data_IF_477968455488
#
_entry.id   IF_477968455488
#
_cell.length_a   1.000
_cell.length_b   1.000
_cell.length_c   1.000
_cell.angle_alpha   90.00
_cell.angle_beta   90.00
_cell.angle_gamma   90.00
#
_symmetry.space_group_name_H-M   'P 1'
#
loop_
_entity.id
_entity.type
_entity.pdbx_description
1 polymer ?
#
# COMPACT_ATOMS: atom_id res chain seq x y z
N UNK A 1 9.49 60.57 5.99
CA UNK A 1 8.64 59.39 5.61
C UNK A 1 8.56 58.69 7.09
N UNK A 2 7.05 58.72 7.90
CA UNK A 2 7.15 58.77 9.24
C UNK A 2 6.99 57.68 9.71
N UNK A 3 7.78 57.14 10.74
CA UNK A 3 7.82 55.87 11.47
C UNK A 3 6.28 55.14 11.71
N UNK A 4 5.29 55.76 11.59
CA UNK A 4 3.81 55.64 11.78
C UNK A 4 3.32 55.12 10.14
N UNK A 5 4.01 55.48 9.13
CA UNK A 5 3.53 55.27 7.89
C UNK A 5 4.19 53.74 7.39
N UNK A 6 5.47 53.81 8.00
CA UNK A 6 6.20 52.39 7.50
C UNK A 6 5.52 51.14 8.58
N UNK A 7 5.07 51.49 9.66
CA UNK A 7 4.27 50.44 10.22
C UNK A 7 3.08 50.34 9.82
N UNK A 8 2.32 50.91 9.32
CA UNK A 8 0.94 51.04 8.51
C UNK A 8 0.94 50.19 7.64
N UNK A 9 2.36 50.23 6.94
CA UNK A 9 2.88 49.43 5.51
C UNK A 9 2.64 47.98 5.53
N UNK A 10 3.76 47.69 6.85
CA UNK A 10 4.04 46.87 7.59
C UNK A 10 2.91 46.13 7.91
N UNK A 11 2.10 46.60 8.58
CA UNK A 11 0.87 45.71 8.96
C UNK A 11 -0.02 45.24 8.10
N UNK A 12 -0.19 45.93 6.99
CA UNK A 12 -1.23 45.61 5.79
C UNK A 12 -0.51 45.12 4.95
N UNK A 13 0.86 45.22 4.42
CA UNK A 13 1.46 43.64 4.09
C UNK A 13 1.61 42.31 4.86
N UNK A 14 1.17 42.71 6.50
CA UNK A 14 1.61 41.39 7.07
C UNK A 14 0.10 40.29 7.72
N UNK A 15 -1.33 41.72 6.92
CA UNK A 15 -2.54 40.94 6.92
C UNK A 15 -2.58 40.11 5.55
N UNK A 16 -2.00 41.15 4.11
CA UNK A 16 -1.96 40.40 2.75
C UNK A 16 -1.29 39.12 2.76
N UNK A 17 -0.26 39.18 3.49
CA UNK A 17 0.72 37.60 3.62
C UNK A 17 -0.43 37.10 4.29
N UNK A 18 -0.79 37.01 5.51
CA UNK A 18 -1.65 36.17 5.84
C UNK A 18 -3.17 35.35 4.82
N UNK A 19 -3.59 36.21 4.79
CA UNK A 19 -4.93 35.80 3.46
C UNK A 19 -4.18 35.20 2.52
N UNK A 20 -3.40 35.22 1.73
CA UNK A 20 -2.35 34.58 0.44
C UNK A 20 -2.06 33.41 1.27
N UNK A 21 -1.56 33.30 2.31
CA UNK A 21 -0.98 32.29 3.02
C UNK A 21 -2.45 31.40 3.65
N UNK A 22 -3.53 31.59 4.09
CA UNK A 22 -4.38 31.11 4.19
C UNK A 22 -4.62 30.37 3.12
N UNK A 23 -5.36 31.59 1.67
CA UNK A 23 -5.61 30.77 0.66
C UNK A 23 -4.25 29.66 0.09
N UNK A 24 -3.01 29.84 0.19
CA UNK A 24 -2.38 28.67 -0.20
C UNK A 24 -2.52 27.64 0.89
N UNK A 25 -2.96 27.52 2.14
CA UNK A 25 -2.76 26.48 2.89
C UNK A 25 -4.22 25.28 2.46
N UNK A 26 -5.56 25.92 2.01
CA UNK A 26 -6.86 25.77 1.71
C UNK A 26 -6.44 24.95 0.16
N UNK A 27 -5.92 25.62 -0.50
CA UNK A 27 -5.27 24.80 -1.80
C UNK A 27 -4.55 23.59 -2.03
N UNK A 28 -3.33 23.56 -1.00
CA UNK A 28 -2.28 22.60 -0.21
C UNK A 28 -2.97 20.89 0.32
N UNK A 29 -3.98 21.58 0.86
CA UNK A 29 -4.92 20.45 1.80
C UNK A 29 -6.10 19.86 0.61
N UNK A 30 -6.47 20.46 -0.20
CA UNK A 30 -6.94 20.12 -1.49
C UNK A 30 -6.32 19.41 -2.22
N UNK A 31 -5.33 19.46 -2.48
CA UNK A 31 -4.48 18.94 -3.15
C UNK A 31 -4.01 17.42 -2.34
N UNK A 32 -3.54 17.82 -1.15
CA UNK A 32 -3.18 16.82 -0.18
C UNK A 32 -3.94 15.52 -0.36
N UNK A 33 -5.32 15.83 -0.13
CA UNK A 33 -6.44 14.67 -0.09
C UNK A 33 -6.36 13.99 -1.27
N UNK A 34 -6.54 15.14 -2.26
CA UNK A 34 -6.61 14.69 -4.08
C UNK A 34 -5.36 13.37 -4.09
N UNK A 35 -3.95 13.70 -3.48
CA UNK A 35 -2.92 13.19 -3.85
C UNK A 35 -2.97 11.75 -3.28
N UNK A 36 -3.75 12.17 -1.94
CA UNK A 36 -3.60 10.59 -0.67
C UNK A 36 -5.16 10.07 -1.64
N UNK A 37 -5.88 10.15 -2.14
CA UNK A 37 -7.48 9.80 -2.69
C UNK A 37 -6.39 8.52 -4.66
N UNK A 38 -5.51 9.60 -4.87
CA UNK A 38 -5.38 9.03 -5.99
C UNK A 38 -4.59 7.94 -5.74
N UNK A 39 -3.13 8.03 -5.00
CA UNK A 39 -2.23 6.72 -4.90
C UNK A 39 -2.61 5.73 -4.24
N UNK A 40 -3.61 5.76 -3.06
CA UNK A 40 -4.16 4.77 -2.32
C UNK A 40 -5.12 4.52 -3.78
N UNK A 41 -6.26 4.72 -4.55
CA UNK A 41 -6.89 4.28 -5.77
C UNK A 41 -5.81 3.68 -6.61
N UNK A 42 -4.84 4.45 -7.17
CA UNK A 42 -3.51 3.55 -8.22
C UNK A 42 -3.06 2.38 -7.57
N UNK A 43 -2.69 2.33 -6.10
CA UNK A 43 -2.15 0.95 -5.28
C UNK A 43 -3.40 -0.01 -4.95
N UNK A 44 -4.12 0.08 -5.26
CA UNK A 44 -5.60 -0.86 -5.00
C UNK A 44 -5.60 -1.20 -6.63
N UNK A 45 -5.80 -0.62 -7.69
CA UNK A 45 -5.92 -1.11 -9.46
C UNK A 45 -5.04 -1.78 -8.91
N UNK A 46 -3.41 -1.09 -9.16
CA UNK A 46 -1.92 -2.05 -9.77
C UNK A 46 -2.36 -3.64 -9.06
N UNK A 47 -2.60 -3.51 -7.32
CA UNK A 47 -2.91 -4.39 -6.87
C UNK A 47 -3.76 -5.26 -7.40
N UNK A 48 -4.94 -5.05 -7.82
CA UNK A 48 -6.26 -5.65 -8.00
C UNK A 48 -5.31 -6.61 -9.87
N UNK A 49 -4.94 -5.75 -10.35
CA UNK A 49 -4.33 -6.19 -12.07
C UNK A 49 -3.35 -7.60 -11.42
N UNK A 50 -2.43 -6.55 -10.76
CA UNK A 50 -1.05 -7.69 -10.82
C UNK A 50 -1.52 -9.80 -9.68
N UNK A 51 -2.23 -8.84 -8.62
CA UNK A 51 -2.80 -9.58 -7.42
C UNK A 51 -3.88 -10.92 -8.50
N UNK A 52 -4.07 -10.51 -9.09
CA UNK A 52 -5.89 -10.63 -9.67
C UNK A 52 -5.11 -12.22 -11.21
N UNK A 53 -4.30 -11.29 -11.84
CA UNK A 53 -3.41 -12.01 -12.49
C UNK A 53 -2.40 -13.31 -11.82
N UNK A 54 -2.17 -12.84 -11.22
CA UNK A 54 -1.09 -13.61 -10.08
C UNK A 54 -1.93 -14.70 -9.62
N UNK A 55 -3.34 -14.55 -8.94
CA UNK A 55 -4.07 -15.70 -8.67
C UNK A 55 -4.42 -16.45 -9.42
N UNK A 56 -5.00 -15.88 -10.75
CA UNK A 56 -5.04 -16.74 -12.14
C UNK A 56 -4.06 -17.73 -12.27
N UNK A 57 -2.74 -17.25 -12.32
CA UNK A 57 -1.58 -18.18 -12.78
C UNK A 57 -1.11 -19.32 -11.78
N UNK A 58 -1.76 -19.35 -10.41
CA UNK A 58 -1.04 -19.90 -8.99
C UNK A 58 -2.50 -21.05 -9.56
N UNK A 59 -3.34 -20.68 -9.99
CA UNK A 59 -4.92 -21.52 -9.91
C UNK A 59 -4.14 -22.79 -10.76
N UNK A 60 -4.15 -21.62 -12.13
CA UNK A 60 -3.47 -23.10 -13.30
C UNK A 60 -2.71 -23.79 -13.05
N UNK A 61 -1.43 -23.16 -12.62
CA UNK A 61 -0.12 -24.15 -11.78
C UNK A 61 -0.55 -25.22 -11.18
N UNK A 62 -1.47 -24.67 -10.13
CA UNK A 62 -1.81 -25.86 -9.39
C UNK A 62 -2.89 -26.85 -10.10
N UNK A 63 -3.51 -26.75 -10.69
CA UNK A 63 -3.77 -27.52 -11.76
C UNK A 63 -3.30 -28.15 -12.62
N UNK A 64 -2.49 -27.76 -13.46
CA UNK A 64 -1.56 -28.66 -14.17
C UNK A 64 -0.07 -29.48 -12.99
N UNK A 65 -0.01 -28.99 -11.72
CA UNK A 65 0.31 -29.76 -10.56
C UNK A 65 0.00 -30.79 -10.66
N UNK A 66 -1.25 -31.04 -10.36
CA UNK A 66 -2.38 -31.89 -9.99
C UNK A 66 -2.75 -33.17 -11.06
N UNK A 67 -2.75 -32.65 -12.45
CA UNK A 67 -2.58 -33.51 -13.27
C UNK A 67 -1.45 -34.54 -13.97
N UNK A 68 0.03 -33.41 -13.41
CA UNK A 68 1.06 -33.74 -13.86
C UNK A 68 1.38 -34.66 -12.56
N UNK A 69 1.31 -34.84 -11.42
CA UNK A 69 1.42 -35.79 -10.27
C UNK A 69 0.47 -36.85 -10.41
N UNK A 70 -0.83 -36.62 -10.65
CA UNK A 70 -2.12 -37.68 -10.86
C UNK A 70 -1.54 -38.83 -12.10
N UNK A 71 -0.63 -38.31 -13.10
CA UNK A 71 -0.63 -39.57 -14.17
C UNK A 71 0.76 -40.17 -13.38
N UNK A 72 1.69 -39.58 -12.81
CA UNK A 72 2.88 -40.32 -12.28
C UNK A 72 2.55 -41.26 -11.35
N UNK A 73 1.65 -40.88 -10.41
CA UNK A 73 0.95 -41.74 -9.14
C UNK A 73 -0.09 -42.55 -9.77
N UNK A 74 -0.72 -42.86 -10.72
CA UNK A 74 -1.33 -43.33 -11.38
C UNK A 74 -2.95 -43.22 -10.58
N UNK A 75 -3.15 -42.20 -10.01
CA UNK A 75 -4.03 -42.35 -9.11
C UNK A 75 -4.69 -40.55 -8.92
N UNK A 76 -5.46 -39.69 -8.99
CA UNK A 76 -5.79 -38.88 -9.26
C UNK A 76 -6.20 -38.05 -7.15
N UNK A 77 -6.81 -39.11 -6.85
CA UNK A 77 -6.95 -38.90 -5.52
C UNK A 77 -5.44 -38.72 -4.56
N UNK A 78 -4.19 -39.49 -4.73
CA UNK A 78 -2.96 -39.18 -3.95
C UNK A 78 -2.20 -37.92 -4.39
N UNK A 79 -2.71 -37.57 -5.84
CA UNK A 79 -1.88 -36.38 -6.38
C UNK A 79 -3.15 -35.23 -5.55
N UNK A 80 -3.72 -35.02 -5.34
CA UNK A 80 -4.66 -34.35 -4.92
C UNK A 80 -4.07 -33.96 -3.31
N UNK A 81 -4.01 -34.97 -2.69
CA UNK A 81 -3.57 -35.38 -1.38
C UNK A 81 -2.08 -34.45 -1.00
N UNK A 82 -1.30 -35.00 -1.95
CA UNK A 82 -0.11 -34.30 -2.03
C UNK A 82 0.24 -32.90 -2.10
N UNK A 83 -0.73 -32.28 -3.39
CA UNK A 83 -0.61 -31.36 -3.40
C UNK A 83 -1.47 -30.17 -2.63
N UNK A 84 -2.47 -30.70 -1.99
CA UNK A 84 -2.95 -30.21 -0.64
C UNK A 84 -2.43 -30.08 0.55
N UNK A 85 -2.02 -31.09 0.90
CA UNK A 85 -0.44 -31.09 1.70
C UNK A 85 0.62 -30.45 1.75
N UNK A 86 0.73 -29.60 0.90
CA UNK A 86 2.21 -28.66 0.12
C UNK A 86 1.72 -27.47 0.18
N UNK A 87 0.26 -27.19 0.06
CA UNK A 87 -0.16 -25.77 0.21
C UNK A 87 0.12 -25.50 1.63
N UNK A 88 -0.62 -26.43 2.75
CA UNK A 88 -1.30 -26.07 3.64
C UNK A 88 0.60 -26.19 4.30
N UNK A 89 1.44 -26.45 3.75
CA UNK A 89 3.32 -26.14 4.30
C UNK A 89 3.38 -24.82 4.16
N UNK A 90 2.79 -24.28 3.24
CA UNK A 90 3.14 -23.05 2.53
C UNK A 90 2.24 -22.14 3.48
N UNK A 91 1.15 -22.78 3.66
CA UNK A 91 0.18 -21.62 4.43
C UNK A 91 0.84 -21.71 6.12
N UNK A 92 1.24 -22.35 6.76
CA UNK A 92 2.17 -22.57 7.98
C UNK A 92 3.34 -21.77 7.70
N UNK A 93 4.29 -21.47 7.27
CA UNK A 93 5.07 -20.79 6.41
C UNK A 93 5.08 -19.83 6.25
N UNK A 94 3.94 -18.98 5.82
CA UNK A 94 3.78 -18.08 5.63
C UNK A 94 2.81 -17.07 6.74
N UNK A 95 2.26 -17.90 8.29
CA UNK A 95 1.93 -17.65 8.92
C UNK A 95 2.91 -17.29 10.41
N UNK A 96 4.07 -18.19 10.11
CA UNK A 96 4.77 -17.49 10.94
C UNK A 96 5.93 -16.40 10.30
N UNK A 97 6.18 -16.25 9.01
CA UNK A 97 6.62 -14.67 8.88
C UNK A 97 5.67 -13.65 9.25
N UNK A 98 4.66 -13.91 9.46
CA UNK A 98 3.45 -12.61 9.42
C UNK A 98 4.32 -11.41 10.44
N UNK A 99 4.76 -12.50 11.93
CA UNK A 99 4.78 -11.45 12.91
C UNK A 99 6.24 -10.97 12.09
N UNK A 100 7.16 -11.49 11.61
CA UNK A 100 8.19 -10.57 11.12
C UNK A 100 8.35 -9.43 10.06
N UNK A 101 6.98 -9.70 9.15
CA UNK A 101 6.20 -8.36 8.27
C UNK A 101 5.75 -7.52 9.49
N UNK A 102 5.18 -7.80 10.56
CA UNK A 102 4.38 -7.04 11.11
C UNK A 102 5.32 -5.98 12.41
N UNK A 103 6.45 -6.69 13.02
CA UNK A 103 7.34 -5.68 13.71
C UNK A 103 8.44 -4.95 12.40
N UNK A 104 8.34 -5.34 10.92
CA UNK A 104 9.29 -4.85 9.74
C UNK A 104 8.64 -3.44 9.68
N UNK A 105 7.40 -3.89 9.62
CA UNK A 105 6.31 -2.69 9.25
C UNK A 105 6.28 -1.24 10.65
N UNK A 106 6.27 -1.94 12.16
CA UNK A 106 5.66 -1.11 12.64
C UNK A 106 7.00 -0.49 12.94
N UNK A 107 8.44 -0.95 12.47
CA UNK A 107 9.90 -0.29 13.05
C UNK A 107 10.27 0.92 12.07
N UNK A 108 9.63 0.70 10.36
CA UNK A 108 9.65 1.56 9.21
C UNK A 108 8.66 2.71 9.48
N UNK A 109 7.18 2.19 10.33
CA UNK A 109 6.39 3.57 10.23
C UNK A 109 6.74 4.23 11.57
N UNK A 110 7.30 3.40 12.98
CA UNK A 110 7.86 4.36 14.10
C UNK A 110 8.99 5.08 13.75
N UNK A 111 10.02 5.15 12.82
CA UNK A 111 11.06 5.98 12.38
C UNK A 111 10.68 7.10 11.64
N UNK A 112 9.32 7.23 10.82
CA UNK A 112 8.97 7.86 9.93
C UNK A 112 7.71 8.80 10.64
N UNK A 113 7.12 8.65 11.91
CA UNK A 113 6.77 8.95 12.63
C UNK A 113 6.65 9.84 13.71
N UNK A 114 7.84 9.37 14.50
CA UNK A 114 8.46 9.91 15.86
C UNK A 114 9.70 9.98 15.78
N UNK A 115 10.02 10.48 14.47
CA UNK A 115 11.99 10.92 14.35
C UNK A 115 11.64 11.69 13.26
#
# INVERSE_FOLDING_TARGET
MGIIDSLNETSNKAIDVGEIYYKKTQEYYRLKVFQQLTMTTGMLLKIAVIGGLGFLALIFLSVAGIIFLGTILKSMAAACLITSATFIIFLIIAYVFRKKIDNMLIKKLSVKFFN
#
